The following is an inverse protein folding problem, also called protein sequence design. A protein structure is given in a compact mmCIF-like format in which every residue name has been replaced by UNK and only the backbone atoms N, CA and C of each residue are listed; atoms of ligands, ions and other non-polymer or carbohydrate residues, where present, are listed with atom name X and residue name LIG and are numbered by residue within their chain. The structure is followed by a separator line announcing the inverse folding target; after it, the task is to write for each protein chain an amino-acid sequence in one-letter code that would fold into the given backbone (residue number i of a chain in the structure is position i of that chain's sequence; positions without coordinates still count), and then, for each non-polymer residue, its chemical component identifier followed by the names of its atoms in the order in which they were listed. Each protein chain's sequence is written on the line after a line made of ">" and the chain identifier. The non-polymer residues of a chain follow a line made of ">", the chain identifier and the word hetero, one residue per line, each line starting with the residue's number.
data_IF_339684050270
#
_entry.id   IF_339684050270
#
_cell.length_a   1.000
_cell.length_b   1.000
_cell.length_c   1.000
_cell.angle_alpha   90.00
_cell.angle_beta   90.00
_cell.angle_gamma   90.00
#
_symmetry.space_group_name_H-M   'P 1'
#
loop_
_entity.id
_entity.type
_entity.pdbx_description
1 polymer ?
#
# COMPACT_ATOMS: atom_id res chain seq x y z
N UNK A 1 -22.08 6.05 -3.31
CA UNK A 1 -20.52 6.48 -3.21
C UNK A 1 -19.83 5.12 -3.17
N UNK A 2 -18.53 5.17 -3.83
CA UNK A 2 -17.66 4.21 -3.23
C UNK A 2 -17.15 3.53 -2.07
N UNK A 3 -17.16 2.04 -2.17
CA UNK A 3 -17.29 1.97 -0.54
C UNK A 3 -15.78 1.24 -0.60
N UNK A 4 -14.84 1.20 0.73
CA UNK A 4 -13.99 1.37 0.86
C UNK A 4 -13.98 -0.47 2.30
N UNK A 5 -13.28 -1.65 1.64
CA UNK A 5 -13.12 -2.82 2.23
C UNK A 5 -12.24 -2.91 2.68
N UNK A 6 -11.58 -2.73 3.94
CA UNK A 6 -10.56 -2.99 4.28
C UNK A 6 -10.34 -4.21 4.69
N UNK A 7 -9.15 -5.00 4.06
CA UNK A 7 -8.39 -6.36 3.87
C UNK A 7 -7.41 -6.49 4.82
N UNK A 8 -7.79 -6.51 6.54
CA UNK A 8 -6.07 -6.58 7.43
C UNK A 8 -5.70 -8.20 7.78
N UNK A 9 -4.42 -8.09 7.44
CA UNK A 9 -4.25 -8.69 8.52
C UNK A 9 -2.85 -8.46 9.46
N UNK A 10 -2.10 -9.74 9.97
CA UNK A 10 -1.31 -9.47 10.86
C UNK A 10 0.14 -8.73 10.38
N UNK A 11 0.18 -8.53 9.25
CA UNK A 11 1.35 -8.45 8.42
C UNK A 11 1.79 -6.89 8.11
N UNK A 12 0.24 -7.25 7.00
CA UNK A 12 -0.05 -6.00 6.16
C UNK A 12 -1.53 -5.73 5.77
N UNK A 13 -2.03 -4.74 5.36
CA UNK A 13 -3.57 -4.50 4.80
C UNK A 13 -3.30 -4.01 3.30
N UNK A 14 -4.41 -4.48 2.98
CA UNK A 14 -4.70 -4.70 2.12
C UNK A 14 -6.12 -3.90 1.40
N UNK A 15 -6.76 -2.84 0.70
CA UNK A 15 -7.49 -1.97 0.22
C UNK A 15 -8.46 -2.21 -0.96
N UNK A 16 -9.67 -2.94 -0.91
CA UNK A 16 -10.75 -3.10 -1.55
C UNK A 16 -11.40 -1.79 -1.81
N UNK A 17 -11.38 -1.00 -3.17
CA UNK A 17 -12.30 0.21 -3.44
C UNK A 17 -13.34 -0.28 -4.33
N UNK A 18 -14.41 -0.46 -3.89
CA UNK A 18 -15.86 -0.76 -5.02
C UNK A 18 -16.19 0.54 -5.42
N UNK A 19 -15.58 0.82 -6.73
CA UNK A 19 -16.29 1.69 -7.38
C UNK A 19 -17.49 1.39 -7.99
N UNK A 20 -18.30 1.90 -8.52
CA UNK A 20 -19.63 2.29 -9.65
C UNK A 20 -19.74 1.01 -10.25
N UNK A 21 -18.42 1.19 -10.93
CA UNK A 21 -18.63 0.36 -12.50
C UNK A 21 -17.49 -0.75 -12.53
N UNK A 22 -16.31 -0.22 -11.49
CA UNK A 22 -14.85 -1.45 -11.75
C UNK A 22 -14.28 -0.80 -10.17
N UNK A 23 -13.72 -2.40 -9.44
CA UNK A 23 -13.06 -1.62 -8.29
C UNK A 23 -11.37 -1.77 -7.97
N UNK A 24 -10.56 -1.38 -7.69
CA UNK A 24 -9.55 -1.03 -6.92
C UNK A 24 -8.89 -1.98 -6.30
N UNK A 25 -8.31 -2.63 -6.10
CA UNK A 25 -7.46 -3.30 -5.29
C UNK A 25 -6.01 -2.31 -4.59
N UNK A 26 -5.82 -1.93 -3.99
CA UNK A 26 -4.31 -1.35 -3.50
C UNK A 26 -3.62 -2.26 -2.43
N UNK A 27 -2.47 -2.53 -2.99
CA UNK A 27 -1.57 -3.63 -2.45
C UNK A 27 -1.96 -5.40 -2.14
N UNK A 28 -1.38 -6.12 -2.14
CA UNK A 28 -1.58 -8.07 -2.18
C UNK A 28 -1.57 -8.50 -1.30
N UNK A 29 -0.36 -7.78 -0.15
CA UNK A 29 -0.13 -8.27 1.17
C UNK A 29 1.21 -9.72 0.84
N UNK A 30 1.28 -10.51 1.95
CA UNK A 30 2.13 -11.63 1.44
C UNK A 30 1.50 -13.04 0.50
N UNK A 31 2.32 -13.72 0.13
CA UNK A 31 1.52 -14.88 -0.92
C UNK A 31 0.29 -16.03 0.04
N UNK A 32 1.13 -15.46 1.40
CA UNK A 32 -0.31 -16.55 1.99
C UNK A 32 -1.60 -15.82 2.14
N UNK A 33 -1.40 -14.40 1.50
CA UNK A 33 -2.84 -13.84 1.94
C UNK A 33 -3.65 -14.29 1.11
N UNK A 34 -3.33 -15.11 -0.05
CA UNK A 34 -4.29 -14.69 -1.73
C UNK A 34 -5.88 -16.05 -1.42
N UNK A 35 -5.64 -16.27 -0.22
CA UNK A 35 -7.16 -17.42 0.05
C UNK A 35 -8.04 -16.10 1.01
N UNK A 36 -7.29 -15.05 1.67
CA UNK A 36 -8.28 -14.28 2.50
C UNK A 36 -8.59 -13.45 1.15
N UNK A 37 -7.96 -12.92 0.10
CA UNK A 37 -8.25 -11.80 -0.41
C UNK A 37 -9.39 -12.05 -1.38
N UNK A 38 -9.36 -13.48 -1.87
CA UNK A 38 -10.32 -14.13 -2.92
C UNK A 38 -11.60 -14.60 -1.46
N UNK A 39 -11.63 -14.75 -0.59
CA UNK A 39 -12.52 -14.85 0.56
C UNK A 39 -13.07 -13.51 0.22
N UNK A 40 -12.33 -12.20 0.52
CA UNK A 40 -12.79 -10.78 0.37
C UNK A 40 -13.59 -10.34 -0.99
N UNK A 41 -12.87 -10.74 -2.10
CA UNK A 41 -13.89 -10.84 -3.23
C UNK A 41 -15.03 -11.22 -3.36
N UNK A 42 -15.16 -12.61 -2.92
CA UNK A 42 -16.67 -13.21 -2.81
C UNK A 42 -17.66 -12.58 -2.21
N UNK A 43 -16.90 -11.88 -0.57
CA UNK A 43 -18.48 -11.25 0.25
C UNK A 43 -18.47 -10.43 -0.13
N UNK A 44 -17.43 -9.58 -1.48
CA UNK A 44 -17.96 -7.87 -1.65
C UNK A 44 -18.82 -8.49 -3.15
N UNK A 45 -18.31 -9.68 -3.86
CA UNK A 45 -19.34 -9.88 -5.35
C UNK A 45 -18.68 -8.98 -5.81
N UNK A 46 -17.30 -8.97 -5.90
CA UNK A 46 -16.50 -8.04 -7.14
C UNK A 46 -15.16 -8.82 -6.75
N UNK A 47 -14.65 -8.31 -8.05
CA UNK A 47 -12.95 -8.24 -8.38
C UNK A 47 -12.60 -7.50 -8.67
N UNK A 48 -10.87 -7.06 -8.75
CA UNK A 48 -10.21 -5.73 -8.57
C UNK A 48 -10.16 -6.10 -10.45
N UNK A 49 -10.44 -5.22 -11.63
CA UNK A 49 -10.07 -4.60 -12.76
C UNK A 49 -8.46 -4.02 -12.72
N UNK A 50 -8.20 -3.65 -11.95
CA UNK A 50 -7.22 -2.86 -11.17
C UNK A 50 -6.56 -3.15 -10.27
N UNK A 51 -5.08 -3.35 -9.77
CA UNK A 51 -4.49 -3.17 -8.92
C UNK A 51 -3.31 -2.30 -8.45
N UNK A 52 -3.48 -1.63 -7.75
CA UNK A 52 -2.08 -0.69 -7.71
C UNK A 52 -1.23 -1.05 -6.31
N UNK A 53 0.31 -1.11 -6.58
CA UNK A 53 0.85 -1.40 -5.77
C UNK A 53 1.43 -0.11 -5.41
N UNK A 54 1.62 -0.15 -3.93
CA UNK A 54 2.07 1.19 -3.04
C UNK A 54 3.70 1.25 -2.99
N UNK A 55 4.43 0.11 -3.02
CA UNK A 55 5.79 -0.01 -3.14
C UNK A 55 6.53 -1.51 -3.33
N UNK A 56 7.38 -1.92 -3.79
CA UNK A 56 8.02 -3.74 -3.66
C UNK A 56 8.26 -3.74 -2.49
N UNK A 57 7.80 -4.35 -1.66
CA UNK A 57 8.44 -4.90 -0.70
C UNK A 57 7.37 -6.22 -0.30
N UNK A 58 7.42 -7.46 0.48
CA UNK A 58 6.63 -8.56 -0.41
C UNK A 58 5.51 -9.08 0.51
N UNK A 59 5.73 -7.98 1.63
CA UNK A 59 4.20 -7.67 2.09
C UNK A 59 3.08 -6.94 1.88
N UNK A 60 3.42 -6.56 0.44
CA UNK A 60 2.46 -5.98 -0.42
C UNK A 60 2.52 -6.18 -1.82
N UNK A 61 3.51 -6.60 -2.72
CA UNK A 61 2.94 -7.57 -3.62
C UNK A 61 3.34 -8.88 -3.65
N UNK A 62 3.21 -9.62 -2.35
CA UNK A 62 3.16 -11.33 -2.63
C UNK A 62 2.59 -11.92 -3.15
N UNK A 63 0.99 -11.18 -3.29
CA UNK A 63 -0.23 -12.28 -4.17
C UNK A 63 0.01 -11.60 -5.64
N UNK A 64 0.73 -10.41 -6.30
CA UNK A 64 0.58 -10.21 -7.29
C UNK A 64 0.33 -11.04 -8.62
N UNK A 65 1.82 -11.98 -8.51
CA UNK A 65 1.78 -13.03 -9.81
C UNK A 65 0.76 -13.80 -9.86
N UNK A 66 -0.15 -14.48 -8.39
CA UNK A 66 -0.71 -15.38 -8.38
C UNK A 66 -2.16 -14.82 -8.78
N UNK A 67 -2.80 -13.28 -8.67
CA UNK A 67 -3.82 -12.63 -9.23
C UNK A 67 -3.80 -12.44 -10.36
N UNK A 68 -2.65 -12.03 -10.96
CA UNK A 68 -2.66 -11.92 -12.21
C UNK A 68 -3.00 -13.43 -13.11
N UNK A 69 -2.47 -14.54 -12.51
CA UNK A 69 -2.31 -16.06 -13.29
C UNK A 69 -4.45 -16.26 -13.28
N UNK A 70 -4.91 -15.74 -11.96
CA UNK A 70 -6.03 -15.69 -11.58
C UNK A 70 -7.10 -15.26 -12.57
N UNK A 71 -6.52 -13.77 -12.58
CA UNK A 71 -7.51 -12.87 -13.28
C UNK A 71 -6.61 -12.53 -14.26
N UNK A 72 -6.60 -12.67 -15.72
CA UNK A 72 -5.53 -12.41 -16.73
C UNK A 72 -5.30 -11.08 -17.24
N UNK A 73 -6.88 -10.31 -17.13
CA UNK A 73 -6.86 -9.26 -17.92
C UNK A 73 -6.99 -7.87 -16.59
N UNK A 74 -6.65 -8.44 -15.48
CA UNK A 74 -6.44 -7.07 -14.32
C UNK A 74 -5.01 -6.62 -14.53
N UNK A 75 -5.01 -5.04 -14.56
CA UNK A 75 -4.17 -4.21 -14.57
C UNK A 75 -3.72 -3.72 -13.67
N UNK A 76 -2.31 -3.98 -13.44
CA UNK A 76 -1.45 -3.60 -12.33
C UNK A 76 -0.48 -2.85 -12.50
N UNK A 77 -0.26 -1.61 -11.59
CA UNK A 77 0.27 -0.31 -11.75
C UNK A 77 1.13 0.01 -10.45
N UNK A 78 2.40 0.05 -10.46
CA UNK A 78 3.16 0.74 -9.76
C UNK A 78 3.71 2.35 -9.86
N UNK A 79 4.58 2.71 -8.70
CA UNK A 79 5.69 3.92 -9.86
C UNK A 79 6.41 2.92 -11.03
N UNK A 80 7.24 3.71 -11.40
CA UNK A 80 8.91 3.46 -12.32
C UNK A 80 9.86 2.49 -11.94
N UNK A 81 10.06 3.23 -10.57
CA UNK A 81 11.04 2.46 -9.93
C UNK A 81 10.39 0.88 -9.18
N UNK A 82 9.47 0.99 -8.51
CA UNK A 82 8.61 0.20 -7.97
C UNK A 82 8.23 -0.95 -8.87
N UNK A 83 8.24 -0.90 -10.30
CA UNK A 83 7.17 -1.57 -11.35
C UNK A 83 9.23 -2.66 -11.97
N UNK A 84 9.87 -1.83 -12.48
CA UNK A 84 11.04 -2.76 -12.04
C UNK A 84 11.59 -3.44 -11.16
N UNK A 85 11.34 -3.03 -9.73
CA UNK A 85 11.83 -4.42 -8.68
C UNK A 85 10.46 -5.48 -8.83
N UNK A 86 9.54 -5.35 -8.50
CA UNK A 86 8.10 -6.21 -9.07
C UNK A 86 8.50 -7.46 -10.19
N UNK A 87 8.91 -6.40 -11.31
CA UNK A 87 9.10 -7.07 -12.74
C UNK A 87 10.61 -8.20 -12.47
N UNK A 88 11.63 -7.73 -12.22
CA UNK A 88 12.74 -8.42 -11.47
C UNK A 88 12.50 -9.65 -10.38
N UNK A 89 11.11 -9.80 -9.83
CA UNK A 89 11.30 -10.19 -8.57
C UNK A 89 12.41 -9.86 -7.02
N UNK A 90 12.09 -8.40 -7.41
CA UNK A 90 13.36 -8.07 -6.09
C UNK A 90 12.26 -6.86 -5.62
N UNK A 91 13.28 -6.25 -4.80
CA UNK A 91 12.51 -5.40 -3.77
C UNK A 91 13.44 -3.74 -4.28
N UNK A 92 13.05 -2.93 -3.98
CA UNK A 92 13.46 -1.73 -4.15
C UNK A 92 14.73 -1.02 -3.43
N UNK A 93 14.71 -1.72 -2.41
CA UNK A 93 15.38 -1.21 -1.28
C UNK A 93 16.25 -2.38 -1.08
N UNK A 94 17.39 -1.73 0.21
CA UNK A 94 18.13 -2.79 1.07
C UNK A 94 17.69 -2.57 2.78
N UNK A 95 17.17 -4.01 3.46
CA UNK A 95 17.06 -3.56 4.56
C UNK A 95 18.45 -3.38 5.42
N UNK A 96 18.19 -2.58 6.65
CA UNK A 96 19.99 -2.55 6.93
C UNK A 96 19.65 -2.71 8.75
N UNK A 97 19.47 -4.08 8.82
CA UNK A 97 19.21 -4.34 10.64
C UNK A 97 20.85 -4.37 11.25
N UNK A 98 20.21 -3.65 12.37
CA UNK A 98 21.04 -3.38 13.30
C UNK A 98 21.35 -3.93 14.82
N UNK A 99 22.66 -4.83 15.13
CA UNK A 99 22.69 -5.97 15.98
C UNK A 99 21.98 -7.33 15.58
N UNK A 100 22.41 -7.87 16.66
CA UNK A 100 22.05 -9.79 16.23
C UNK A 100 20.36 -9.93 16.37
N UNK A 101 19.75 -9.01 17.22
CA UNK A 101 18.46 -9.21 17.61
C UNK A 101 17.89 -9.12 16.17
N UNK A 102 17.75 -7.71 15.32
CA UNK A 102 17.24 -7.37 14.22
C UNK A 102 17.57 -8.49 12.99
N UNK A 103 18.74 -9.00 12.56
CA UNK A 103 19.57 -9.33 12.14
C UNK A 103 19.25 -11.08 12.12
N UNK A 104 18.74 -11.40 13.21
CA UNK A 104 18.12 -12.65 13.37
C UNK A 104 16.67 -12.56 13.13
N UNK A 105 15.84 -11.40 13.31
CA UNK A 105 14.62 -11.53 12.72
C UNK A 105 14.41 -11.60 11.02
N UNK A 106 14.47 -10.70 10.62
CA UNK A 106 14.72 -10.29 9.22
C UNK A 106 15.47 -11.99 8.47
N UNK A 107 16.39 -12.75 9.08
CA UNK A 107 16.63 -13.89 8.73
C UNK A 107 15.81 -14.87 8.79
N UNK A 108 14.91 -14.99 9.99
CA UNK A 108 13.48 -15.60 9.87
C UNK A 108 12.81 -14.95 8.98
N UNK A 109 12.46 -14.04 8.70
CA UNK A 109 10.81 -13.10 7.86
C UNK A 109 11.77 -13.82 6.53
N UNK A 110 12.87 -13.48 5.99
CA UNK A 110 13.08 -13.84 4.76
C UNK A 110 12.60 -14.71 3.61
N UNK A 111 12.25 -15.98 3.60
CA UNK A 111 11.52 -17.08 3.59
C UNK A 111 9.79 -16.72 3.48
N UNK A 112 9.48 -15.89 4.21
CA UNK A 112 7.60 -15.34 4.19
C UNK A 112 7.54 -14.09 3.14
N UNK A 113 8.81 -13.24 3.06
CA UNK A 113 8.76 -12.71 2.18
C UNK A 113 9.19 -12.61 0.92
N UNK A 114 9.17 -13.42 0.29
CA UNK A 114 9.55 -13.97 -1.18
C UNK A 114 8.93 -13.55 -2.27
N UNK A 115 8.70 -12.85 -2.93
CA UNK A 115 8.12 -12.06 -4.24
C UNK A 115 8.43 -12.90 -5.66
N UNK A 116 7.26 -13.83 -6.63
CA UNK A 116 7.79 -14.27 -7.52
C UNK A 116 7.55 -13.07 -8.48
N UNK A 117 8.89 -12.97 -9.61
CA UNK A 117 8.22 -11.77 -10.94
C UNK A 117 6.60 -11.82 -11.11
N UNK A 118 6.12 -10.46 -11.22
CA UNK A 118 4.68 -9.97 -11.59
C UNK A 118 4.89 -8.91 -12.66
N UNK A 119 3.79 -9.27 -13.77
CA UNK A 119 4.09 -7.84 -14.55
C UNK A 119 3.24 -6.65 -14.34
N UNK A 120 3.67 -5.44 -14.63
CA UNK A 120 3.29 -4.49 -14.70
C UNK A 120 3.34 -3.48 -15.73
N UNK A 121 1.67 -3.19 -15.97
CA UNK A 121 1.49 -2.93 -17.43
C UNK A 121 1.25 -1.40 -17.46
N UNK A 122 1.31 -0.69 -16.31
CA UNK A 122 1.60 0.65 -16.16
C UNK A 122 2.18 1.20 -15.36
N UNK A 123 2.76 2.52 -15.52
CA UNK A 123 3.46 2.91 -14.90
C UNK A 123 2.59 4.09 -13.99
N UNK A 124 3.04 4.71 -12.49
CA UNK A 124 1.94 5.88 -12.36
C UNK A 124 3.19 6.68 -11.82
N UNK A 125 2.65 7.95 -12.38
CA UNK A 125 3.53 8.99 -11.51
C UNK A 125 2.91 10.32 -10.60
N UNK A 126 3.79 10.93 -9.92
CA UNK A 126 2.83 12.63 -9.11
C UNK A 126 1.92 13.17 -9.69
N UNK A 127 0.57 13.46 -9.35
CA UNK A 127 -0.42 13.93 -9.99
C UNK A 127 -1.24 12.97 -10.66
N UNK A 128 -1.04 12.26 -11.34
CA UNK A 128 -1.50 11.40 -12.03
C UNK A 128 -2.84 11.16 -11.02
N UNK A 129 -4.04 10.55 -11.92
CA UNK A 129 -5.13 10.49 -10.90
C UNK A 129 -6.34 9.00 -11.13
N UNK A 130 -6.99 8.51 -10.66
CA UNK A 130 -7.59 7.50 -10.69
C UNK A 130 -8.89 7.58 -10.43
N UNK A 131 -9.87 7.22 -11.03
CA UNK A 131 -11.28 7.72 -10.82
C UNK A 131 -12.17 6.93 -9.36
N UNK A 132 -11.55 6.80 -8.89
CA UNK A 132 -12.24 6.45 -7.64
C UNK A 132 -12.49 7.73 -6.14
N UNK A 133 -13.49 7.20 -5.13
CA UNK A 133 -13.37 8.15 -4.22
C UNK A 133 -13.33 9.59 -4.81
N UNK A 134 -14.16 10.04 -5.56
CA UNK A 134 -14.33 11.34 -6.25
C UNK A 134 -12.89 12.03 -6.74
N UNK A 135 -12.17 10.98 -7.07
CA UNK A 135 -10.54 11.19 -7.79
C UNK A 135 -9.82 10.98 -7.01
N UNK A 136 -8.64 9.67 -6.80
CA UNK A 136 -7.43 9.50 -6.16
C UNK A 136 -6.28 10.00 -7.06
N UNK A 137 -5.44 10.43 -6.79
CA UNK A 137 -4.52 11.55 -6.78
C UNK A 137 -3.70 10.37 -6.31
N UNK A 138 -2.36 9.77 -6.60
CA UNK A 138 -1.13 9.78 -7.14
C UNK A 138 -0.19 10.90 -6.81
N UNK A 139 0.74 10.12 -5.01
CA UNK A 139 1.47 10.93 -4.60
C UNK A 139 2.83 10.40 -4.15
N UNK A 140 4.01 11.06 -4.68
CA UNK A 140 5.26 10.12 -4.62
C UNK A 140 5.88 10.36 -3.48
N UNK A 141 5.72 9.64 -2.39
CA UNK A 141 6.14 9.53 -0.86
C UNK A 141 7.32 8.82 -0.68
N UNK A 142 8.28 9.02 -1.56
CA UNK A 142 9.69 8.58 -1.58
C UNK A 142 10.39 8.46 0.29
N UNK A 143 11.10 7.21 0.86
CA UNK A 143 11.30 7.58 2.01
C UNK A 143 11.84 5.82 2.40
N UNK A 144 10.34 5.44 2.57
CA UNK A 144 10.39 3.83 2.63
C UNK A 144 11.10 3.12 2.06
N UNK A 145 10.57 3.38 0.66
CA UNK A 145 11.24 2.88 -0.63
C UNK A 145 11.69 4.11 -1.59
N UNK A 146 12.32 3.68 -2.75
CA UNK A 146 12.82 5.46 -3.48
C UNK A 146 11.50 5.24 -4.49
N UNK A 147 10.66 4.46 -4.90
CA UNK A 147 9.56 4.78 -5.47
C UNK A 147 8.55 4.55 -4.91
N UNK A 148 8.18 4.91 -3.33
CA UNK A 148 6.98 4.58 -2.61
C UNK A 148 6.00 5.39 -3.46
N UNK A 149 4.68 5.32 -3.24
CA UNK A 149 3.13 5.49 -3.80
C UNK A 149 2.27 5.77 -2.58
N UNK A 150 2.21 6.93 -2.59
CA UNK A 150 0.69 6.82 -1.88
C UNK A 150 -0.74 7.82 -2.70
N UNK A 151 -1.58 7.07 -2.05
CA UNK A 151 -2.93 7.80 -3.10
C UNK A 151 -4.08 8.44 -2.14
N UNK A 152 -4.21 9.98 -2.63
CA UNK A 152 -5.04 10.83 -1.71
C UNK A 152 -6.63 10.96 -2.61
N UNK A 153 -7.34 10.89 -1.88
CA UNK A 153 -8.59 11.84 -2.57
C UNK A 153 -9.24 13.18 -1.23
N UNK A 154 -8.99 13.79 -2.00
CA UNK A 154 -9.49 15.41 -1.50
C UNK A 154 -10.99 15.09 -1.03
N UNK A 155 -11.69 14.62 -1.67
CA UNK A 155 -13.03 14.81 -1.66
C UNK A 155 -13.54 13.78 -0.69
N UNK A 156 -12.89 12.85 -0.10
CA UNK A 156 -13.00 11.88 1.42
C UNK A 156 -12.11 12.15 2.17
N UNK A 157 -11.15 13.13 1.95
CA UNK A 157 -9.97 13.42 2.92
C UNK A 157 -9.54 12.21 3.90
N UNK A 158 -9.19 11.02 2.64
CA UNK A 158 -8.90 9.94 2.41
C UNK A 158 -7.52 9.41 1.84
N UNK A 159 -6.60 9.04 2.72
CA UNK A 159 -5.18 8.70 2.38
C UNK A 159 -4.78 7.46 2.41
N UNK A 160 -4.75 6.80 1.60
CA UNK A 160 -3.55 5.51 1.36
C UNK A 160 -2.31 5.84 1.41
N UNK A 161 -1.29 5.70 2.68
CA UNK A 161 -0.45 5.69 2.40
C UNK A 161 0.72 4.50 2.72
N UNK A 162 0.14 3.77 2.81
CA UNK A 162 1.25 2.24 2.45
C UNK A 162 2.36 2.62 3.76
N UNK A 163 3.43 2.44 3.37
CA UNK A 163 4.47 2.05 4.47
C UNK A 163 4.94 3.88 5.30
N UNK A 164 4.53 4.96 4.40
CA UNK A 164 5.40 6.16 4.08
C UNK A 164 4.73 6.65 5.68
N UNK A 165 3.73 6.49 6.03
CA UNK A 165 3.39 6.63 7.50
C UNK A 165 3.20 5.67 8.48
N UNK A 166 3.77 5.39 9.43
CA UNK A 166 3.52 4.57 10.57
C UNK A 166 2.56 4.72 11.52
N UNK A 167 1.64 3.99 11.89
CA UNK A 167 -0.10 4.25 12.51
C UNK A 167 0.29 3.18 13.89
N UNK A 168 0.57 4.12 14.93
CA UNK A 168 0.65 3.40 16.43
C UNK A 168 -0.40 3.91 17.56
N UNK A 169 -1.58 3.46 17.40
CA UNK A 169 -2.95 4.03 17.97
C UNK A 169 -3.39 4.79 17.05
N UNK A 170 -3.13 6.23 18.25
CA UNK A 170 -3.48 7.76 17.42
C UNK A 170 -2.31 8.33 17.00
N UNK A 171 -1.32 7.95 16.95
CA UNK A 171 0.46 8.38 16.66
C UNK A 171 0.27 7.99 15.11
N UNK A 172 0.79 9.02 15.03
CA UNK A 172 1.68 8.97 13.31
C UNK A 172 2.82 9.62 13.07
N UNK A 173 4.07 8.75 12.56
CA UNK A 173 4.79 8.94 12.62
C UNK A 173 5.69 8.34 11.04
N UNK A 174 6.64 9.13 10.56
CA UNK A 174 7.31 9.10 9.35
C UNK A 174 7.48 7.15 9.61
N UNK A 175 7.95 7.07 8.30
CA UNK A 175 8.96 5.56 7.96
C UNK A 175 10.16 5.73 8.50
N UNK A 176 10.82 4.90 9.56
CA UNK A 176 11.82 4.91 9.97
C UNK A 176 12.86 3.13 10.52
N UNK A 177 13.68 3.43 10.69
CA UNK A 177 14.71 2.28 10.87
C UNK A 177 15.17 1.20 9.84
N UNK A 178 15.46 -0.04 10.17
CA UNK A 178 16.56 -1.11 9.31
C UNK A 178 15.64 -1.32 7.65
N UNK A 179 14.37 -0.62 7.58
CA UNK A 179 13.41 -0.96 6.24
C UNK A 179 13.38 0.35 5.66
N UNK A 180 13.92 1.66 6.18
CA UNK A 180 13.40 2.99 5.64
C UNK A 180 14.29 2.84 4.79
N UNK A 181 15.05 3.11 3.31
CA UNK A 181 15.72 3.71 2.42
C UNK A 181 16.45 4.98 2.38
N UNK A 182 15.44 5.99 2.96
CA UNK A 182 16.07 7.36 3.23
C UNK A 182 14.72 8.11 3.75
N UNK A 183 15.80 7.73 5.47
CA UNK A 183 14.53 8.85 6.56
C UNK A 183 14.34 10.50 6.38
N UNK A 184 15.15 10.91 5.87
CA UNK A 184 15.07 12.55 5.45
C UNK A 184 14.24 12.34 4.29
N UNK A 185 14.03 11.82 3.55
CA UNK A 185 12.83 11.56 2.34
C UNK A 185 11.30 10.90 2.95
N UNK A 186 11.81 9.94 4.01
CA UNK A 186 10.65 9.84 4.73
C UNK A 186 10.25 10.94 5.49
N UNK A 187 10.70 11.97 6.13
CA UNK A 187 10.36 12.93 6.96
C UNK A 187 9.48 13.72 6.02
N UNK A 188 10.00 14.45 5.14
CA UNK A 188 9.58 15.19 4.28
C UNK A 188 7.99 14.69 3.43
N UNK A 189 8.15 13.34 3.09
CA UNK A 189 6.85 12.72 2.39
C UNK A 189 5.97 12.77 3.66
N UNK A 190 6.13 12.57 4.93
CA UNK A 190 5.07 12.61 5.89
C UNK A 190 4.88 13.81 6.21
N UNK A 191 5.53 14.73 6.46
CA UNK A 191 5.54 16.22 6.70
C UNK A 191 4.05 16.73 5.25
N UNK A 192 4.17 16.49 3.79
CA UNK A 192 3.69 16.81 3.07
C UNK A 192 2.31 16.00 3.00
N UNK A 193 2.06 14.99 3.49
CA UNK A 193 0.73 14.06 3.33
C UNK A 193 0.10 14.70 4.64
N UNK A 194 0.53 15.14 5.92
CA UNK A 194 -0.10 15.92 6.79
C UNK A 194 -0.70 16.91 6.79
N UNK A 195 -0.19 17.26 5.53
CA UNK A 195 -0.05 18.89 5.21
C UNK A 195 -1.82 18.99 4.60
N UNK A 196 -2.10 17.78 3.99
CA UNK A 196 -3.18 17.18 3.26
C UNK A 196 -4.81 17.67 4.19
N UNK A 197 -4.20 17.18 5.63
CA UNK A 197 -5.47 17.25 7.06
C UNK A 197 -6.44 15.80 6.37
N UNK A 198 -5.51 15.04 6.19
CA UNK A 198 -6.37 13.45 6.15
C UNK A 198 -7.30 13.23 7.30
N UNK A 199 -8.38 13.39 7.58
CA UNK A 199 -9.44 12.37 7.91
C UNK A 199 -9.31 11.17 8.44
N UNK A 200 -8.69 10.24 7.10
CA UNK A 200 -8.64 8.89 7.37
C UNK A 200 -7.72 8.55 6.61
N UNK A 201 -6.60 8.00 7.10
CA UNK A 201 -5.34 6.90 6.88
C UNK A 201 -5.04 6.01 7.27
N UNK A 202 -5.30 4.92 5.39
CA UNK A 202 -5.12 3.59 5.36
C UNK A 202 -4.22 3.25 4.98
N UNK A 203 -2.86 3.07 6.33
CA UNK A 203 -1.68 2.51 5.82
C UNK A 203 -1.45 1.38 5.63
N UNK A 204 -0.30 0.64 5.27
CA UNK A 204 0.00 -0.58 4.99
C UNK A 204 0.07 -1.51 6.43
N UNK A 205 0.76 -0.64 7.46
CA UNK A 205 -0.15 -1.42 8.83
C UNK A 205 -0.49 -0.33 9.58
N UNK A 206 -1.76 -1.19 9.92
CA UNK A 206 -2.87 0.00 10.38
C UNK A 206 -3.85 0.93 10.04
N UNK A 207 -4.50 1.55 11.00
CA UNK A 207 -5.57 2.14 10.07
C UNK A 207 -6.05 3.58 11.41
N UNK A 208 -6.09 4.96 10.71
CA UNK A 208 -6.08 5.89 11.55
C UNK A 208 -7.30 6.63 11.05
N UNK A 209 -8.47 6.88 11.90
CA UNK A 209 -9.41 8.04 11.82
C UNK A 209 -8.93 9.40 13.06
N UNK A 210 -9.01 10.57 12.79
CA UNK A 210 -9.39 11.92 13.25
C UNK A 210 -10.49 11.86 14.34
N UNK A 211 -9.96 11.56 14.89
CA UNK A 211 -11.11 11.64 16.35
C UNK A 211 -12.03 13.34 16.43
N UNK A 212 -11.14 14.17 16.06
CA UNK A 212 -12.40 15.59 16.05
C UNK A 212 -13.17 15.55 15.31
N UNK A 213 -13.66 14.73 14.63
CA UNK A 213 -14.71 14.46 13.75
C UNK A 213 -16.23 13.61 14.15
N UNK A 214 -15.14 12.53 14.89
CA UNK A 214 -16.34 11.90 15.42
C UNK A 214 -17.40 12.40 16.47
N UNK A 215 -16.66 13.88 17.50
CA UNK A 215 -17.85 14.51 17.98
C UNK A 215 -18.81 15.26 17.34
N UNK A 216 -18.14 15.91 15.88
CA UNK A 216 -19.34 16.29 15.31
C UNK A 216 -20.20 15.95 14.50
N UNK A 217 -20.50 14.87 14.88
CA UNK A 217 -21.73 13.95 14.26
C UNK A 217 -22.52 13.08 15.54
N UNK A 218 -22.18 13.16 16.64
CA UNK A 218 -22.76 12.78 17.82
C UNK A 218 -23.69 13.79 18.49
#
# INVERSE_FOLDING_TARGET
>A
MDRIIAITSPISNQYLIVGKTAALLIDTGIEYNYAHLMRSFRAASCRPEKIVITHADGDHDGCLQRLQNQFPAVLCAASPLEAQAIQSGNVSRIVKPVGAIEKLFYGLAAPLMHVPPAAIQQTLQEGETLPYLGKLTILETPGHTPGHISLWSEATKTLFSGDSIRIHGSHLKPSSGANTWNPEKAQVSFERQLQLQPEHIYGGHGIWHNSNHLERNA
#
